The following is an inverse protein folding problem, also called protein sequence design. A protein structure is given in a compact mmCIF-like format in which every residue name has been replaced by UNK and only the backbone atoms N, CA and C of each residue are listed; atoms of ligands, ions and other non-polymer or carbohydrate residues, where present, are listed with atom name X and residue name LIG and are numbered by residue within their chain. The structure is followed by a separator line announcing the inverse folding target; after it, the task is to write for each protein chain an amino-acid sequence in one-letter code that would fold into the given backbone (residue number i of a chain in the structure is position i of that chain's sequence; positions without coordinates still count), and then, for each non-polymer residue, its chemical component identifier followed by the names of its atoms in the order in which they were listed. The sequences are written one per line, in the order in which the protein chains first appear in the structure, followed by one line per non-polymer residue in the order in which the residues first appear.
data_IF_239571979258
#
_entry.id   IF_239571979258
#
_cell.length_a   1.000
_cell.length_b   1.000
_cell.length_c   1.000
_cell.angle_alpha   90.00
_cell.angle_beta   90.00
_cell.angle_gamma   90.00
#
_symmetry.space_group_name_H-M   'P 1'
#
loop_
_entity.id
_entity.type
_entity.pdbx_description
1 polymer ?
#
# COMPACT_ATOMS: atom_id res chain seq x y z
N UNK A 1 8.53 15.90 16.65
CA UNK A 1 8.71 14.30 16.21
C UNK A 1 7.38 13.79 16.58
N UNK A 2 6.41 13.31 15.75
CA UNK A 2 5.19 12.85 15.72
C UNK A 2 5.15 11.63 14.13
N UNK A 3 5.78 11.08 13.61
CA UNK A 3 5.90 10.87 12.69
C UNK A 3 4.56 9.09 12.86
N UNK A 4 5.20 8.33 13.72
CA UNK A 4 4.59 7.25 14.34
C UNK A 4 3.10 7.83 15.09
N UNK A 5 2.85 8.92 15.60
CA UNK A 5 1.51 9.43 16.17
C UNK A 5 0.48 9.10 15.55
N UNK A 6 1.47 10.00 13.64
CA UNK A 6 0.62 10.38 12.85
C UNK A 6 0.10 8.93 12.34
N UNK A 7 0.93 8.05 12.30
CA UNK A 7 0.37 6.82 11.70
C UNK A 7 -0.34 6.02 12.95
N UNK A 8 -0.22 6.01 14.21
CA UNK A 8 -1.06 5.49 14.68
C UNK A 8 -2.69 6.46 14.66
N UNK A 9 -2.73 7.92 14.88
CA UNK A 9 -3.91 8.34 14.33
C UNK A 9 -4.70 7.73 13.33
N UNK A 10 -3.96 7.82 12.11
CA UNK A 10 -4.48 7.46 11.16
C UNK A 10 -4.80 6.00 10.96
N UNK A 11 -4.31 4.59 11.48
CA UNK A 11 -4.71 3.69 11.83
C UNK A 11 -6.17 3.40 12.67
N UNK A 12 -6.45 4.56 13.50
CA UNK A 12 -7.22 4.65 14.53
C UNK A 12 -8.51 5.37 13.87
N UNK A 13 -8.37 6.44 13.59
CA UNK A 13 -9.21 7.14 13.15
C UNK A 13 -9.87 7.36 11.47
N UNK A 14 -9.12 6.70 10.54
CA UNK A 14 -9.33 6.75 9.13
C UNK A 14 -10.16 5.71 8.74
N UNK A 15 -11.05 5.95 7.94
CA UNK A 15 -12.19 4.71 7.85
C UNK A 15 -11.48 3.75 7.15
N UNK A 16 -12.09 2.19 7.58
CA UNK A 16 -11.06 1.20 7.23
C UNK A 16 -9.63 0.25 7.49
N UNK A 17 -9.16 1.76 7.79
CA UNK A 17 -7.57 1.50 7.66
C UNK A 17 -7.26 0.39 8.74
N UNK A 18 -7.55 0.62 10.28
CA UNK A 18 -7.19 -0.52 10.88
C UNK A 18 -7.92 -1.98 10.65
N UNK A 19 -8.91 -2.03 10.04
CA UNK A 19 -9.35 -3.39 9.34
C UNK A 19 -8.51 -4.49 8.00
N UNK A 20 -8.34 -2.79 7.49
CA UNK A 20 -7.11 -3.45 6.08
C UNK A 20 -5.98 -3.93 6.60
N UNK A 21 -5.19 -3.05 7.64
CA UNK A 21 -3.82 -3.36 8.46
C UNK A 21 -3.97 -4.57 8.47
N UNK A 22 -4.97 -5.02 9.97
CA UNK A 22 -4.79 -6.32 10.53
C UNK A 22 -5.39 -7.71 9.81
N UNK A 23 -6.05 -7.21 8.61
CA UNK A 23 -6.05 -8.37 7.71
C UNK A 23 -4.73 -8.76 6.65
N UNK A 24 -3.58 -7.90 6.73
CA UNK A 24 -2.79 -8.11 5.78
C UNK A 24 -2.55 -7.11 4.89
N UNK A 25 -3.66 -6.63 4.05
CA UNK A 25 -3.92 -5.92 2.95
C UNK A 25 -2.67 -4.13 3.09
N UNK A 26 -2.30 -4.17 4.00
CA UNK A 26 -1.66 -3.10 4.67
C UNK A 26 -0.16 -3.66 5.16
N UNK A 27 1.16 -3.34 4.36
CA UNK A 27 2.18 -3.94 4.71
C UNK A 27 2.60 -2.91 5.87
N UNK A 28 2.01 -1.99 6.18
CA UNK A 28 2.63 -0.79 7.27
C UNK A 28 4.02 -0.33 7.37
N UNK A 29 4.88 -0.57 8.20
CA UNK A 29 6.44 -0.22 8.42
C UNK A 29 7.34 -0.66 7.26
N UNK A 30 7.00 -1.08 6.11
CA UNK A 30 7.22 -1.40 5.19
C UNK A 30 8.46 -1.29 4.27
N UNK A 31 9.49 -0.92 4.13
CA UNK A 31 10.79 0.32 3.58
C UNK A 31 10.53 0.23 2.17
N UNK A 32 10.71 1.50 1.44
CA UNK A 32 10.55 1.71 -0.02
C UNK A 32 11.49 0.36 -0.86
N UNK A 33 12.71 0.41 -0.66
CA UNK A 33 13.69 0.03 -1.59
C UNK A 33 13.12 -2.09 -1.21
N UNK A 34 12.33 -2.43 -0.15
CA UNK A 34 12.48 -3.77 0.18
C UNK A 34 10.92 -4.38 -0.99
N UNK A 35 9.80 -2.71 -1.20
CA UNK A 35 9.19 -3.09 -1.82
C UNK A 35 9.22 -3.13 -3.33
N UNK A 36 10.16 -2.40 -3.78
CA UNK A 36 10.86 -2.80 -4.81
C UNK A 36 11.17 -3.82 -5.41
N UNK A 37 12.13 -4.54 -4.22
CA UNK A 37 12.69 -5.93 -4.19
C UNK A 37 11.36 -6.92 -4.14
N UNK A 38 10.30 -6.58 -3.32
CA UNK A 38 9.45 -7.81 -3.71
C UNK A 38 8.32 -8.15 -4.34
N UNK A 39 8.45 -6.74 -5.67
CA UNK A 39 7.29 -6.67 -6.59
C UNK A 39 8.42 -6.57 -7.84
N UNK A 40 9.33 -6.52 -7.86
CA UNK A 40 10.15 -7.20 -9.31
C UNK A 40 9.99 -8.79 -10.16
N UNK A 41 9.37 -9.25 -9.18
CA UNK A 41 8.76 -11.14 -9.57
C UNK A 41 7.58 -10.75 -9.81
N UNK A 42 6.79 -10.28 -9.52
CA UNK A 42 5.37 -10.29 -9.78
C UNK A 42 4.85 -9.69 -11.41
N UNK A 43 3.56 -10.13 -11.78
CA UNK A 43 2.81 -9.49 -12.84
C UNK A 43 2.56 -8.19 -12.52
N UNK A 44 2.06 -7.33 -13.64
CA UNK A 44 1.58 -6.35 -13.98
C UNK A 44 0.64 -6.00 -13.30
N UNK A 45 0.27 -4.89 -12.65
CA UNK A 45 -0.67 -4.20 -12.34
C UNK A 45 -0.80 -5.30 -10.33
N UNK A 46 -0.02 -5.45 -10.42
CA UNK A 46 0.55 -6.07 -8.75
C UNK A 46 1.00 -5.31 -7.82
N UNK A 47 0.10 -4.55 -6.56
CA UNK A 47 0.56 -3.39 -6.00
C UNK A 47 1.09 -4.44 -4.85
N UNK A 48 1.69 -3.29 -3.83
CA UNK A 48 1.44 -3.36 -2.02
C UNK A 48 1.37 -1.89 -1.37
N UNK A 49 0.41 -1.76 -0.17
CA UNK A 49 0.26 -0.48 0.45
C UNK A 49 0.99 -0.38 1.89
N UNK A 50 1.80 0.62 1.95
CA UNK A 50 2.77 0.88 2.88
C UNK A 50 2.24 2.15 3.56
N UNK A 51 2.64 2.39 4.77
CA UNK A 51 2.88 3.99 5.59
C UNK A 51 3.85 4.55 4.51
N UNK A 52 3.96 5.55 4.15
CA UNK A 52 4.89 6.78 3.92
C UNK A 52 5.97 7.31 4.63
N UNK A 53 7.64 6.79 4.37
CA UNK A 53 8.52 6.80 4.83
C UNK A 53 8.15 8.74 5.17
N UNK A 54 8.03 9.69 4.46
CA UNK A 54 8.41 10.75 4.17
C UNK A 54 7.28 11.49 4.72
N UNK A 55 5.72 10.87 4.49
CA UNK A 55 4.30 11.64 4.41
C UNK A 55 4.10 10.95 5.79
N UNK A 56 4.38 11.51 6.80
CA UNK A 56 3.44 10.34 8.67
C UNK A 56 2.13 10.68 8.11
N UNK A 57 1.11 9.76 8.65
CA UNK A 57 0.13 9.45 8.37
C UNK A 57 -0.62 9.18 6.62
N UNK A 58 0.40 9.12 5.85
CA UNK A 58 -0.22 8.99 4.54
C UNK A 58 -0.08 7.85 4.24
N UNK A 59 0.02 7.18 2.57
CA UNK A 59 0.09 6.33 2.59
C UNK A 59 1.24 5.92 1.23
N UNK A 60 1.62 4.87 1.17
CA UNK A 60 3.08 4.82 -0.18
C UNK A 60 2.17 3.64 -1.07
N UNK A 61 1.81 3.75 -2.33
CA UNK A 61 1.23 2.11 -3.25
C UNK A 61 2.66 2.10 -3.96
N UNK A 62 3.16 1.29 -4.18
CA UNK A 62 4.18 0.86 -4.76
C UNK A 62 3.68 -0.38 -6.07
N UNK A 63 3.80 -0.67 -6.96
CA UNK A 63 3.07 -1.25 -8.09
C UNK A 63 3.59 -1.48 -9.56
N UNK A 64 3.97 -2.48 -10.08
CA UNK A 64 4.37 -2.95 -11.19
C UNK A 64 3.56 -2.16 -12.40
N UNK A 65 4.27 -1.74 -12.99
CA UNK A 65 3.50 -0.81 -13.95
C UNK A 65 4.50 -1.30 -15.77
N UNK A 66 3.57 -1.42 -16.73
CA UNK A 66 4.00 -1.88 -17.71
C UNK A 66 4.38 -0.35 -19.40
N UNK A 67 3.44 0.62 -18.66
CA UNK A 67 3.93 2.02 -18.84
C UNK A 67 5.50 1.88 -19.26
N UNK A 68 5.82 2.61 -20.97
CA UNK A 68 6.94 3.06 -21.04
C UNK A 68 7.43 4.18 -20.13
N UNK A 69 8.38 3.32 -19.62
CA UNK A 69 9.22 4.10 -18.40
C UNK A 69 10.65 4.09 -17.96
N UNK A 70 11.20 4.62 -16.96
CA UNK A 70 12.61 4.34 -16.49
C UNK A 70 12.94 2.82 -15.68
N UNK A 71 11.50 3.23 -15.00
CA UNK A 71 11.60 1.56 -14.29
C UNK A 71 10.10 1.38 -14.13
N UNK A 72 10.44 -0.37 -14.07
CA UNK A 72 9.25 -1.19 -13.85
C UNK A 72 8.34 -1.13 -12.84
N UNK A 73 8.90 -0.82 -11.37
CA UNK A 73 8.50 -0.27 -10.54
C UNK A 73 7.97 1.23 -10.05
N UNK A 74 6.45 1.50 -10.30
CA UNK A 74 6.07 2.80 -9.52
C UNK A 74 5.94 2.85 -8.46
N UNK A 75 5.97 3.84 -8.11
CA UNK A 75 5.86 4.71 -6.61
C UNK A 75 4.33 5.58 -6.64
N UNK A 76 3.38 5.52 -5.79
CA UNK A 76 2.27 6.83 -5.50
C UNK A 76 2.14 6.99 -4.27
N UNK A 77 2.15 8.16 -4.02
CA UNK A 77 1.87 9.12 -2.32
C UNK A 77 0.41 9.18 -2.42
N UNK A 78 -0.12 8.50 -1.81
CA UNK A 78 -1.41 9.02 -1.39
C UNK A 78 -1.83 10.18 -0.73
N UNK A 79 -2.76 10.70 -1.60
CA UNK A 79 -3.14 12.52 -0.81
C UNK A 79 -4.21 12.71 0.12
N UNK A 80 -4.14 13.72 -0.06
CA UNK A 80 -5.65 14.06 0.90
C UNK A 80 -6.81 14.19 -0.27
N UNK A 81 -6.56 14.46 -1.45
CA UNK A 81 -7.11 14.70 -2.69
C UNK A 81 -7.76 13.31 -3.19
N UNK A 82 -6.88 12.24 -2.79
CA UNK A 82 -6.98 10.71 -3.22
C UNK A 82 -8.60 10.45 -2.07
N UNK A 83 -8.19 10.67 -0.58
CA UNK A 83 -8.69 9.89 0.35
C UNK A 83 -9.43 11.09 1.22
N UNK A 84 -10.38 11.46 1.49
CA UNK A 84 -11.08 11.99 2.30
C UNK A 84 -12.30 12.21 2.97
N UNK A 85 -13.56 12.25 3.49
CA UNK A 85 -14.89 12.36 4.36
C UNK A 85 -15.66 11.43 3.20
N UNK A 86 -15.72 11.96 2.18
CA UNK A 86 -16.61 11.06 1.13
C UNK A 86 -15.56 9.48 0.53
N UNK A 87 -15.16 9.39 0.54
CA UNK A 87 -13.72 8.84 0.01
C UNK A 87 -12.43 7.71 0.57
N UNK A 88 -13.28 6.71 0.92
CA UNK A 88 -12.19 6.17 1.69
C UNK A 88 -10.58 5.18 1.06
N UNK A 89 -9.81 4.72 1.52
CA UNK A 89 -9.03 4.43 0.93
C UNK A 89 -9.37 2.77 -0.26
N UNK A 90 -10.03 2.06 -0.05
CA UNK A 90 -10.45 1.21 -0.82
C UNK A 90 -11.44 1.40 -1.86
N UNK A 91 -12.19 2.46 -1.88
CA UNK A 91 -12.75 3.02 -2.97
C UNK A 91 -11.84 3.95 -4.10
N UNK A 92 -10.72 4.73 -4.02
CA UNK A 92 -9.90 5.16 -4.20
C UNK A 92 -8.99 4.31 -5.37
N UNK A 93 -8.47 2.97 -4.44
CA UNK A 93 -7.75 1.81 -4.72
C UNK A 93 -8.57 1.22 -6.19
N UNK A 94 -9.86 1.29 -6.35
CA UNK A 94 -10.71 0.50 -7.23
C UNK A 94 -11.18 1.07 -8.43
N UNK A 95 -10.56 2.87 -8.60
CA UNK A 95 -10.91 3.15 -9.73
C UNK A 95 -9.37 3.29 -10.01
N UNK A 96 -8.26 3.00 -9.84
CA UNK A 96 -6.87 3.13 -10.52
C UNK A 96 -6.81 2.20 -11.13
N UNK A 97 -7.05 1.75 -12.70
CA UNK A 97 -6.75 0.99 -13.62
C UNK A 97 -5.40 0.28 -12.93
N UNK A 98 -3.93 0.74 -12.91
CA UNK A 98 -3.22 -0.02 -12.62
C UNK A 98 -2.84 -0.55 -11.01
N UNK A 99 -4.40 -1.11 -10.47
CA UNK A 99 -4.11 -1.59 -9.12
C UNK A 99 -5.22 -2.56 -8.98
N UNK A 100 -4.57 -3.59 -9.71
CA UNK A 100 -5.23 -5.24 -10.14
C UNK A 100 -5.92 -5.92 -9.31
N UNK A 101 -4.06 -6.35 -8.94
CA UNK A 101 -3.41 -7.46 -7.70
C UNK A 101 -3.13 -6.68 -6.36
N UNK A 102 -3.73 -6.86 -5.24
CA UNK A 102 -3.16 -6.51 -4.18
C UNK A 102 -2.08 -8.15 -3.37
N UNK A 103 -1.20 -7.41 -3.52
CA UNK A 103 -0.13 -8.38 -2.35
C UNK A 103 -0.78 -8.46 -0.79
N UNK A 104 -0.91 -9.23 -0.20
CA UNK A 104 -1.02 -9.43 1.07
C UNK A 104 -0.32 -9.99 1.72
N UNK A 105 0.28 -9.45 2.62
CA UNK A 105 0.98 -10.05 3.77
C UNK A 105 0.36 -10.79 4.93
N UNK A 106 0.76 -12.58 4.47
CA UNK A 106 0.00 -13.39 5.17
C UNK A 106 1.40 -13.64 6.59
N UNK A 107 0.51 -13.38 7.51
CA UNK A 107 1.58 -14.24 8.70
C UNK A 107 1.29 -15.78 8.63
N UNK A 108 1.94 -16.56 7.22
CA UNK A 108 2.49 -17.48 7.51
C UNK A 108 3.07 -18.37 8.32
N UNK A 109 2.47 -18.74 9.58
CA UNK A 109 2.88 -19.72 10.43
C UNK A 109 3.75 -20.95 9.39
N UNK A 110 5.11 -20.35 9.06
CA UNK A 110 5.99 -20.92 8.20
C UNK A 110 5.35 -21.92 6.60
N UNK A 111 4.45 -22.35 6.78
CA UNK A 111 4.09 -22.57 5.58
C UNK A 111 3.75 -21.75 4.45
N UNK A 112 3.86 -21.49 3.11
CA UNK A 112 3.25 -20.94 2.21
C UNK A 112 2.35 -21.30 1.50
N UNK A 113 0.92 -21.34 0.93
CA UNK A 113 0.20 -21.67 0.36
C UNK A 113 -0.22 -20.62 -0.83
N UNK A 114 0.22 -21.23 -1.83
CA UNK A 114 -0.63 -20.05 -2.85
C UNK A 114 -1.79 -20.50 -3.47
N UNK A 115 -2.56 -19.81 -3.11
CA UNK A 115 -4.09 -19.42 -3.83
C UNK A 115 -3.94 -19.20 -5.34
#
# INVERSE_FOLDING_TARGET
MNWFGNVERTIRFKRHIFNLWCSGLIFGFYPKYLSERVLSHHPVGTFLIRFSDTQAGSFGICFVSDENGPTRIKHYLVKQEDIGANKSLPEFIREIKAFQHILKFENSTGKSVKL
#
